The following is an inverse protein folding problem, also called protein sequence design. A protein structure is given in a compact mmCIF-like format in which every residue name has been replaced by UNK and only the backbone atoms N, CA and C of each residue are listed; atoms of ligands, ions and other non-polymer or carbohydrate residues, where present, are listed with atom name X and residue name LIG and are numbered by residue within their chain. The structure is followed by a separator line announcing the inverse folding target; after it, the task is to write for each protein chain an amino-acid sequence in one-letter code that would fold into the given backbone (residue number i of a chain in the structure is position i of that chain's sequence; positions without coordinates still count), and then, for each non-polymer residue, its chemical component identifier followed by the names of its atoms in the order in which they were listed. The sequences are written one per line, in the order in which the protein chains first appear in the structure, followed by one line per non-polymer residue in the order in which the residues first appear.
data_IF_003002723104
#
_entry.id   IF_003002723104
#
_cell.length_a   1.000
_cell.length_b   1.000
_cell.length_c   1.000
_cell.angle_alpha   90.00
_cell.angle_beta   90.00
_cell.angle_gamma   90.00
#
_symmetry.space_group_name_H-M   'P 1'
#
loop_
_entity.id
_entity.type
_entity.pdbx_description
1 polymer ?
#
# COMPACT_ATOMS: atom_id res chain seq x y z
N UNK A 1 12.43 37.05 -14.28
CA UNK A 1 12.89 34.92 -14.03
C UNK A 1 12.76 35.08 -12.41
N UNK A 2 11.89 33.94 -12.51
CA UNK A 2 11.49 34.06 -10.50
C UNK A 2 12.15 33.09 -10.07
N UNK A 3 12.79 31.98 -10.97
CA UNK A 3 13.80 31.41 -9.94
C UNK A 3 15.02 31.71 -9.47
N UNK A 4 15.80 32.82 -9.23
CA UNK A 4 16.81 33.56 -8.22
C UNK A 4 15.81 34.00 -6.75
N UNK A 5 14.28 34.25 -7.22
CA UNK A 5 13.90 34.84 -6.13
C UNK A 5 12.97 33.96 -5.30
N UNK A 6 12.44 32.66 -5.71
CA UNK A 6 12.03 31.19 -4.88
C UNK A 6 12.65 30.38 -4.48
N UNK A 7 12.88 30.17 -3.27
CA UNK A 7 13.55 28.82 -3.30
C UNK A 7 13.10 27.35 -3.35
N UNK A 8 13.41 26.56 -4.44
CA UNK A 8 13.01 25.63 -5.50
C UNK A 8 13.29 24.51 -4.09
N UNK A 9 11.98 23.68 -3.24
CA UNK A 9 12.41 22.27 -2.95
C UNK A 9 11.26 21.03 -3.42
N UNK A 10 12.24 19.89 -3.92
CA UNK A 10 11.49 18.92 -4.29
C UNK A 10 11.60 17.90 -3.56
N UNK A 11 10.20 17.32 -3.31
CA UNK A 11 9.87 16.23 -2.27
C UNK A 11 9.99 15.00 -3.50
N UNK A 12 10.93 14.25 -3.19
CA UNK A 12 11.46 13.33 -4.29
C UNK A 12 10.80 11.83 -3.96
N UNK A 13 10.36 10.64 -4.83
CA UNK A 13 9.71 9.85 -4.57
C UNK A 13 10.69 8.20 -5.33
N UNK A 14 11.70 8.62 -6.47
CA UNK A 14 11.91 7.91 -6.87
C UNK A 14 12.93 6.66 -6.06
N UNK A 15 12.43 5.03 -7.02
CA UNK A 15 12.63 4.04 -5.87
C UNK A 15 13.11 2.77 -6.75
N UNK A 16 13.31 3.27 -8.44
CA UNK A 16 13.83 2.49 -9.52
C UNK A 16 15.10 2.12 -10.03
N UNK A 17 15.53 1.37 -10.13
CA UNK A 17 17.14 1.27 -10.68
C UNK A 17 16.96 0.90 -12.48
N UNK A 18 17.98 0.96 -13.19
CA UNK A 18 19.22 1.60 -12.42
C UNK A 18 18.96 3.68 -12.24
N UNK A 19 20.06 4.34 -11.79
CA UNK A 19 20.13 5.39 -11.16
C UNK A 19 19.49 6.37 -12.48
N UNK A 20 18.69 7.37 -12.01
CA UNK A 20 18.30 8.23 -13.41
C UNK A 20 18.88 9.64 -13.93
N UNK A 21 20.48 8.80 -14.20
CA UNK A 21 21.15 9.96 -14.51
C UNK A 21 20.73 10.79 -15.42
N UNK A 22 19.72 11.03 -16.68
CA UNK A 22 19.18 11.75 -17.39
C UNK A 22 18.41 12.60 -16.20
N UNK A 23 18.28 12.71 -15.00
CA UNK A 23 17.20 13.65 -14.04
C UNK A 23 18.27 14.37 -13.57
N UNK A 24 19.60 14.47 -14.10
CA UNK A 24 20.42 14.93 -13.09
C UNK A 24 20.28 16.49 -13.04
N UNK A 25 19.89 17.26 -14.49
CA UNK A 25 19.70 18.81 -14.72
C UNK A 25 18.36 18.93 -13.90
N UNK A 26 17.53 18.58 -13.80
CA UNK A 26 16.07 18.63 -13.08
C UNK A 26 16.70 18.46 -11.24
N UNK A 27 17.76 17.98 -10.86
CA UNK A 27 17.98 17.85 -9.34
C UNK A 27 18.76 18.92 -9.26
N UNK A 28 20.03 19.48 -10.03
CA UNK A 28 20.64 20.34 -10.01
C UNK A 28 19.47 21.97 -9.81
N UNK A 29 18.78 21.95 -10.54
CA UNK A 29 18.03 23.05 -10.70
C UNK A 29 17.38 23.36 -9.31
N UNK A 30 17.12 22.28 -8.69
CA UNK A 30 16.47 22.48 -6.94
C UNK A 30 17.39 23.22 -6.05
N UNK A 31 17.03 23.57 -5.38
CA UNK A 31 17.91 24.66 -4.13
C UNK A 31 17.95 23.00 -2.81
N UNK A 32 17.39 22.43 -3.24
CA UNK A 32 16.93 21.24 -1.84
C UNK A 32 16.10 20.43 -2.41
N UNK A 33 16.35 18.80 -2.39
CA UNK A 33 15.74 17.57 -2.79
C UNK A 33 15.46 16.86 -1.04
N UNK A 34 14.30 16.44 -0.76
CA UNK A 34 13.83 15.80 0.46
C UNK A 34 13.29 14.54 -0.31
N UNK A 35 14.23 13.43 0.34
CA UNK A 35 13.99 12.17 -0.22
C UNK A 35 12.67 11.64 0.82
N UNK A 36 12.07 10.93 0.13
CA UNK A 36 10.74 9.93 0.81
C UNK A 36 11.38 8.85 1.65
N UNK A 37 12.30 8.53 0.78
CA UNK A 37 13.04 6.96 1.52
C UNK A 37 14.75 7.07 1.56
N UNK A 38 15.40 6.39 2.55
CA UNK A 38 16.82 5.90 2.28
C UNK A 38 17.39 5.76 0.64
N UNK A 39 16.62 4.73 0.17
CA UNK A 39 16.79 4.17 -1.24
C UNK A 39 16.47 5.67 -2.02
N UNK A 40 15.58 6.61 -1.53
CA UNK A 40 15.46 7.42 -3.02
C UNK A 40 16.86 8.25 -2.85
N UNK A 41 17.15 8.94 -1.49
CA UNK A 41 18.13 9.71 -0.83
C UNK A 41 19.89 9.21 -1.82
N UNK A 42 20.01 8.01 -1.62
CA UNK A 42 21.02 7.42 -2.44
C UNK A 42 21.10 7.34 -3.77
N UNK A 43 19.73 7.32 -4.19
CA UNK A 43 19.94 7.27 -5.46
C UNK A 43 20.33 8.86 -5.91
N UNK A 44 19.57 9.60 -5.42
CA UNK A 44 19.80 11.25 -5.46
C UNK A 44 21.09 11.78 -5.37
N UNK A 45 21.58 10.49 -4.23
CA UNK A 45 23.30 11.31 -4.01
C UNK A 45 23.94 10.59 -5.19
N UNK A 46 24.03 9.42 -5.60
CA UNK A 46 24.53 9.03 -6.81
C UNK A 46 24.70 9.74 -8.15
N UNK A 47 23.43 10.01 -8.24
CA UNK A 47 23.37 10.86 -9.59
C UNK A 47 23.74 12.22 -9.18
N UNK A 48 24.08 13.08 -8.36
CA UNK A 48 23.67 14.61 -7.92
C UNK A 48 24.39 14.52 -6.92
N UNK A 49 25.62 14.29 -6.10
CA UNK A 49 26.43 14.65 -5.35
C UNK A 49 26.38 15.75 -4.54
N UNK A 50 26.28 16.85 -5.44
CA UNK A 50 26.22 18.18 -5.04
C UNK A 50 24.90 19.07 -4.63
N UNK A 51 24.08 18.58 -4.92
CA UNK A 51 22.53 19.07 -4.46
C UNK A 51 22.17 18.99 -3.17
N UNK A 52 21.82 19.58 -2.27
CA UNK A 52 21.41 19.73 -0.81
C UNK A 52 20.43 18.54 -0.70
N UNK A 53 20.78 17.67 -0.15
CA UNK A 53 19.75 16.76 -0.10
C UNK A 53 19.20 16.27 1.62
N UNK A 54 18.18 15.90 1.38
CA UNK A 54 17.65 15.18 3.14
C UNK A 54 16.71 14.24 2.85
N UNK A 55 16.83 13.67 4.03
CA UNK A 55 15.66 12.31 4.52
C UNK A 55 14.45 12.86 4.88
N UNK A 56 13.51 12.94 4.30
CA UNK A 56 12.11 12.72 5.20
C UNK A 56 11.49 12.38 4.70
N UNK A 57 11.37 11.13 5.72
CA UNK A 57 9.87 10.38 5.34
C UNK A 57 8.70 10.73 5.51
N UNK A 58 7.57 10.11 4.97
CA UNK A 58 5.95 9.99 5.23
C UNK A 58 5.57 10.07 6.69
N UNK A 59 4.62 10.69 7.08
CA UNK A 59 4.19 10.71 8.22
C UNK A 59 2.83 10.54 8.17
N UNK A 60 2.43 9.70 9.34
CA UNK A 60 0.82 9.47 9.67
C UNK A 60 0.40 9.97 11.07
N UNK A 61 -0.78 10.27 10.87
CA UNK A 61 -1.44 11.18 12.37
C UNK A 61 -0.98 10.11 13.44
N UNK A 62 -0.48 10.09 14.45
CA UNK A 62 -0.35 8.83 15.40
C UNK A 62 -1.66 8.57 16.00
N UNK A 63 -2.48 10.27 16.49
CA UNK A 63 -3.48 10.32 17.19
C UNK A 63 -4.90 9.46 16.23
N UNK A 64 -4.29 9.26 15.33
CA UNK A 64 -5.31 8.50 14.21
C UNK A 64 -4.81 7.00 13.84
N UNK A 65 -3.76 6.74 13.88
CA UNK A 65 -3.37 5.65 13.20
C UNK A 65 -2.79 5.44 14.99
N UNK A 66 -3.27 4.42 15.67
CA UNK A 66 -2.80 3.94 17.43
C UNK A 66 -3.24 2.55 17.20
N UNK A 67 -2.40 1.75 17.95
CA UNK A 67 -2.93 0.22 18.02
C UNK A 67 -3.72 0.58 19.59
N UNK A 68 -5.02 -0.32 19.13
CA UNK A 68 -6.31 -0.46 20.10
C UNK A 68 -6.02 -1.67 20.78
N UNK A 69 -6.50 -1.57 22.28
CA UNK A 69 -6.35 -3.10 23.35
C UNK A 69 -6.98 -4.25 22.59
N UNK A 70 -6.61 -5.25 23.11
CA UNK A 70 -7.00 -6.52 23.11
C UNK A 70 -8.98 -6.86 22.38
N UNK A 71 -9.18 -6.01 23.46
CA UNK A 71 -10.60 -5.85 24.07
C UNK A 71 -11.40 -5.11 22.86
N UNK A 72 -10.99 -4.07 22.78
CA UNK A 72 -11.37 -3.16 21.40
C UNK A 72 -11.19 -3.78 20.17
N UNK A 73 -10.23 -4.21 19.60
CA UNK A 73 -10.28 -4.88 18.79
C UNK A 73 -10.98 -6.01 18.44
N UNK A 74 -11.28 -7.37 19.18
CA UNK A 74 -12.06 -8.12 19.51
C UNK A 74 -13.53 -7.41 19.39
N UNK A 75 -13.85 -6.45 20.03
CA UNK A 75 -15.26 -6.17 19.55
C UNK A 75 -15.70 -5.11 18.09
N UNK A 76 -14.55 -4.77 17.46
CA UNK A 76 -14.39 -4.31 15.96
C UNK A 76 -14.68 -5.65 14.91
N UNK A 77 -14.12 -7.28 15.24
CA UNK A 77 -13.92 -7.84 14.70
C UNK A 77 -15.89 -8.02 14.81
N UNK A 78 -16.62 -8.54 16.27
CA UNK A 78 -17.63 -8.85 15.72
C UNK A 78 -18.67 -8.04 15.62
N UNK A 79 -18.04 -6.45 15.30
CA UNK A 79 -19.10 -6.06 14.57
C UNK A 79 -18.77 -6.14 12.80
N UNK A 80 -17.89 -5.89 12.33
CA UNK A 80 -17.10 -6.13 11.37
C UNK A 80 -16.90 -7.40 10.05
N UNK A 81 -16.58 -8.71 10.93
CA UNK A 81 -16.63 -9.72 10.55
C UNK A 81 -17.60 -10.68 10.89
N UNK A 82 -18.42 -11.58 9.90
CA UNK A 82 -19.26 -12.48 10.32
C UNK A 82 -18.80 -13.20 11.63
N UNK A 83 -19.86 -13.61 12.53
CA UNK A 83 -19.83 -15.33 13.13
C UNK A 83 -18.26 -16.45 13.47
N UNK A 84 -18.58 -16.64 11.91
CA UNK A 84 -17.78 -17.72 11.76
C UNK A 84 -16.46 -17.48 11.11
N UNK A 85 -16.01 -16.14 10.77
CA UNK A 85 -14.71 -15.43 10.33
C UNK A 85 -14.41 -14.79 11.44
N UNK A 86 -14.57 -14.66 13.02
CA UNK A 86 -13.33 -14.22 13.67
C UNK A 86 -12.38 -14.55 14.35
N UNK A 87 -12.29 -15.86 13.84
CA UNK A 87 -11.10 -16.91 14.11
C UNK A 87 -10.38 -17.19 13.20
N UNK A 88 -10.60 -16.79 12.13
CA UNK A 88 -10.09 -16.45 10.53
C UNK A 88 -8.65 -15.59 11.14
N UNK A 89 -7.96 -16.03 10.28
CA UNK A 89 -6.31 -14.39 9.75
C UNK A 89 -6.72 -13.85 9.26
N UNK A 90 -7.02 -12.51 9.16
CA UNK A 90 -7.45 -11.59 8.23
C UNK A 90 -6.30 -11.31 7.53
N UNK A 91 -6.06 -11.44 6.70
CA UNK A 91 -4.85 -10.15 5.71
C UNK A 91 -5.75 -9.11 4.98
N UNK A 92 -4.80 -7.99 4.66
CA UNK A 92 -5.38 -6.68 4.44
C UNK A 92 -4.51 -6.19 3.10
N UNK A 93 -4.59 -5.82 2.12
CA UNK A 93 -4.18 -5.47 0.55
C UNK A 93 -5.02 -3.72 0.50
N UNK A 94 -4.34 -3.09 0.73
CA UNK A 94 -4.27 -1.31 0.37
C UNK A 94 -3.28 -0.49 -0.24
N UNK A 95 -4.02 -0.75 -1.91
CA UNK A 95 -3.13 -0.40 -2.74
C UNK A 95 -4.37 -0.29 -4.21
N UNK A 96 -4.03 0.84 -4.69
CA UNK A 96 -4.65 1.41 -5.98
C UNK A 96 -4.49 -0.23 -7.09
N UNK A 97 -5.76 -0.45 -7.88
CA UNK A 97 -5.62 -1.76 -8.69
C UNK A 97 -4.64 -1.44 -9.73
N UNK A 98 -3.13 -1.61 -9.39
CA UNK A 98 -2.83 -1.29 -10.84
C UNK A 98 -1.39 -1.94 -10.98
N UNK A 99 -0.82 -2.49 -12.31
CA UNK A 99 -0.19 -3.47 -12.74
C UNK A 99 0.76 -3.80 -11.57
N UNK A 100 1.89 -2.93 -11.15
CA UNK A 100 2.62 -2.92 -10.38
C UNK A 100 2.42 -3.21 -8.94
N UNK A 101 1.44 -3.31 -8.54
CA UNK A 101 0.64 -3.96 -7.50
C UNK A 101 0.27 -5.16 -7.24
N UNK A 102 0.80 -5.87 -8.41
CA UNK A 102 0.07 -7.30 -8.50
C UNK A 102 -0.48 -8.41 -7.99
N UNK A 103 -2.03 -7.21 -7.87
CA UNK A 103 -3.33 -7.75 -7.49
C UNK A 103 -3.99 -9.15 -7.73
N UNK A 104 -3.71 -9.08 -8.88
CA UNK A 104 -4.22 -10.78 -9.57
C UNK A 104 -2.70 -11.73 -9.10
N UNK A 105 -1.82 -11.46 -9.02
CA UNK A 105 -0.98 -12.43 -8.29
C UNK A 105 -1.04 -12.68 -7.20
N UNK A 106 -1.33 -11.79 -6.16
CA UNK A 106 -1.85 -11.35 -4.82
C UNK A 106 -3.29 -12.86 -4.75
N UNK A 107 -4.32 -12.45 -5.10
CA UNK A 107 -5.13 -13.72 -5.42
C UNK A 107 -5.12 -14.95 -5.95
N UNK A 108 -4.08 -15.03 -7.00
CA UNK A 108 -3.58 -16.56 -7.49
C UNK A 108 -2.67 -17.24 -6.09
N UNK A 109 -2.04 -16.64 -5.49
CA UNK A 109 -1.12 -16.77 -4.34
C UNK A 109 -2.31 -17.16 -2.76
N UNK A 110 -2.46 -16.13 -2.93
CA UNK A 110 -4.04 -16.30 -1.79
C UNK A 110 -4.83 -17.31 -1.91
N UNK A 111 -5.29 -17.65 -3.37
CA UNK A 111 -5.88 -19.05 -3.73
C UNK A 111 -5.13 -20.23 -3.23
N UNK A 112 -3.77 -20.53 -3.78
CA UNK A 112 -3.22 -21.01 -3.42
C UNK A 112 -2.53 -21.91 -1.78
N UNK A 113 -2.33 -20.86 -1.31
CA UNK A 113 -2.84 -20.52 0.42
C UNK A 113 -3.71 -20.97 0.84
N UNK A 114 -4.73 -20.61 0.80
CA UNK A 114 -5.67 -22.05 1.38
C UNK A 114 -6.09 -23.14 0.72
N UNK A 115 -6.13 -23.12 -0.63
CA UNK A 115 -5.63 -25.27 -0.66
C UNK A 115 -4.81 -25.70 0.13
N UNK A 116 -4.00 -24.72 0.62
CA UNK A 116 -2.75 -25.36 1.81
C UNK A 116 -3.29 -25.50 3.25
N UNK A 117 -3.44 -24.53 3.72
CA UNK A 117 -4.14 -24.27 4.70
C UNK A 117 -5.38 -24.85 5.49
N UNK A 118 -6.48 -24.32 4.54
CA UNK A 118 -8.08 -24.64 4.46
C UNK A 118 -8.36 -23.08 4.12
N UNK A 119 -10.38 -23.60 3.19
CA UNK A 119 -10.22 -22.47 2.84
C UNK A 119 -11.74 -21.41 3.90
N UNK A 120 -11.48 -22.37 5.16
CA UNK A 120 -12.38 -21.57 6.13
C UNK A 120 -11.25 -20.83 7.41
N UNK A 121 -9.71 -20.89 7.33
CA UNK A 121 -8.60 -20.92 7.75
C UNK A 121 -8.35 -18.84 7.86
N UNK A 122 -8.66 -18.64 6.67
CA UNK A 122 -8.23 -17.02 6.45
C UNK A 122 -8.86 -16.28 5.49
N UNK A 123 -8.97 -14.63 5.43
CA UNK A 123 -9.68 -13.89 4.92
C UNK A 123 -8.66 -13.20 4.55
N UNK A 124 -8.94 -12.17 3.51
CA UNK A 124 -7.80 -11.33 2.40
C UNK A 124 -9.04 -10.44 2.06
N UNK A 125 -8.84 -9.28 3.01
CA UNK A 125 -9.56 -7.52 2.48
C UNK A 125 -8.67 -6.83 1.45
N UNK A 126 -9.35 -6.65 0.22
CA UNK A 126 -8.84 -6.06 -0.67
C UNK A 126 -9.21 -4.49 -0.57
N UNK A 127 -8.77 -3.78 0.31
CA UNK A 127 -9.42 -2.05 -0.21
C UNK A 127 -8.54 -1.37 -1.65
N UNK A 128 -9.99 -2.04 -2.57
CA UNK A 128 -9.54 -0.70 -4.13
C UNK A 128 -10.57 -0.67 -4.83
N UNK A 129 -10.30 -0.10 -6.03
CA UNK A 129 -11.52 -0.28 -7.28
C UNK A 129 -10.96 -1.34 -8.02
N UNK A 130 -11.95 -2.66 -8.06
CA UNK A 130 -11.96 -4.24 -8.70
C UNK A 130 -11.56 -3.98 -9.75
N UNK A 131 -12.03 -3.02 -10.29
CA UNK A 131 -11.70 -2.72 -12.07
C UNK A 131 -11.35 -1.24 -12.48
N UNK A 132 -10.13 -0.83 -11.69
CA UNK A 132 -9.07 0.42 -12.06
C UNK A 132 -9.07 -0.23 -13.82
N UNK A 133 -9.10 0.62 -14.53
CA UNK A 133 -8.39 0.65 -16.09
C UNK A 133 -7.34 0.28 -15.99
N UNK A 134 -6.42 0.77 -15.20
CA UNK A 134 -4.90 0.85 -15.06
C UNK A 134 -4.39 -0.45 -14.41
N UNK A 135 -5.15 -1.56 -13.84
CA UNK A 135 -5.11 -2.76 -13.51
C UNK A 135 -6.21 -4.18 -13.85
N UNK A 136 -6.24 -4.74 -13.07
CA UNK A 136 -7.02 -6.23 -13.50
C UNK A 136 -8.43 -6.38 -13.23
N UNK A 137 -9.03 -6.73 -13.89
CA UNK A 137 -10.63 -7.19 -13.59
C UNK A 137 -10.59 -8.00 -12.10
N UNK A 138 -10.42 -7.65 -11.10
CA UNK A 138 -10.23 -8.19 -9.64
C UNK A 138 -11.75 -9.53 -9.61
N UNK A 139 -13.09 -9.10 -10.20
CA UNK A 139 -13.90 -9.89 -9.59
C UNK A 139 -13.85 -10.79 -10.73
N UNK A 140 -13.69 -10.66 -12.12
CA UNK A 140 -13.24 -11.54 -12.85
C UNK A 140 -12.07 -12.70 -12.44
N UNK A 141 -11.31 -12.35 -12.06
CA UNK A 141 -9.96 -12.97 -10.91
C UNK A 141 -10.77 -13.82 -10.37
N UNK A 142 -11.01 -13.34 -9.09
CA UNK A 142 -11.94 -14.26 -7.98
C UNK A 142 -12.80 -14.89 -8.35
N UNK A 143 -13.76 -15.15 -9.40
CA UNK A 143 -14.63 -15.99 -9.74
C UNK A 143 -14.29 -16.93 -10.83
N UNK A 144 -12.93 -16.62 -11.34
CA UNK A 144 -12.16 -17.70 -12.50
C UNK A 144 -11.43 -18.66 -11.34
N UNK A 145 -10.81 -17.81 -10.06
CA UNK A 145 -10.25 -19.04 -9.31
C UNK A 145 -11.17 -19.49 -8.59
N UNK A 146 -12.50 -19.67 -8.50
CA UNK A 146 -13.41 -20.13 -7.65
C UNK A 146 -13.20 -19.74 -6.21
N UNK A 147 -12.69 -18.06 -5.61
CA UNK A 147 -13.13 -17.82 -4.37
C UNK A 147 -14.23 -17.23 -4.16
N UNK A 148 -14.60 -17.32 -2.41
CA UNK A 148 -15.95 -16.66 -2.14
C UNK A 148 -15.84 -15.19 -1.79
N UNK A 149 -16.27 -14.14 -2.84
CA UNK A 149 -16.27 -12.73 -2.36
C UNK A 149 -17.05 -12.37 -0.66
N UNK A 150 -17.68 -12.99 -0.35
CA UNK A 150 -17.90 -12.96 1.24
C UNK A 150 -17.15 -13.84 2.32
N UNK A 151 -16.46 -14.75 2.28
CA UNK A 151 -15.72 -15.13 3.63
C UNK A 151 -14.40 -15.68 2.98
N UNK A 152 -13.81 -15.57 1.59
CA UNK A 152 -12.34 -15.46 1.50
C UNK A 152 -11.47 -14.32 1.00
N UNK A 153 -12.72 -13.68 0.24
CA UNK A 153 -12.16 -12.28 -0.90
C UNK A 153 -12.76 -11.20 -0.39
N UNK A 154 -12.56 -10.09 0.43
CA UNK A 154 -13.61 -8.86 0.81
C UNK A 154 -13.23 -8.01 -0.06
N UNK A 155 -13.62 -7.33 -1.01
CA UNK A 155 -13.61 -6.25 -2.07
C UNK A 155 -13.95 -5.01 -1.14
N UNK A 156 -13.78 -3.99 -0.70
CA UNK A 156 -13.82 -2.14 -0.23
C UNK A 156 -13.43 -2.22 -0.93
N UNK A 157 -14.67 -1.07 -2.02
CA UNK A 157 -14.39 -0.43 -2.89
C UNK A 157 -14.91 1.33 -2.75
N UNK A 158 -15.19 1.25 -1.66
CA UNK A 158 -16.05 2.64 -1.29
C UNK A 158 -14.55 3.45 -0.08
N UNK A 159 -14.85 5.11 -0.82
CA UNK A 159 -13.67 5.67 -0.12
C UNK A 159 -14.53 5.83 1.61
N UNK A 160 -13.09 5.78 1.82
CA UNK A 160 -13.27 5.65 3.85
C UNK A 160 -12.48 6.73 3.68
N UNK A 161 -12.83 7.02 5.34
CA UNK A 161 -11.75 8.27 6.13
C UNK A 161 -11.09 7.42 6.62
N UNK A 162 -10.00 8.51 6.84
CA UNK A 162 -8.38 8.58 7.96
C UNK A 162 -8.93 7.39 9.05
N UNK A 163 -10.32 7.50 9.94
CA UNK A 163 -10.50 7.05 10.99
C UNK A 163 -10.91 5.64 10.96
N UNK A 164 -11.99 5.58 9.72
CA UNK A 164 -12.08 4.05 9.48
C UNK A 164 -11.26 3.06 8.68
N UNK A 165 -9.94 3.54 8.08
CA UNK A 165 -8.89 2.99 7.70
C UNK A 165 -7.86 2.93 8.76
N UNK A 166 -8.02 3.51 9.75
CA UNK A 166 -7.46 2.82 10.77
C UNK A 166 -7.87 2.10 12.07
N UNK A 167 -9.34 2.04 12.34
CA UNK A 167 -10.05 0.62 12.57
C UNK A 167 -9.80 -0.69 11.27
N UNK A 168 -9.57 -0.62 10.11
CA UNK A 168 -9.23 -1.51 9.41
C UNK A 168 -7.97 -1.98 9.62
N UNK A 169 -7.00 -1.21 10.21
CA UNK A 169 -5.39 -1.69 10.29
C UNK A 169 -5.56 -2.03 11.40
N UNK A 170 -6.34 -2.01 12.16
CA UNK A 170 -6.25 -2.58 13.61
C UNK A 170 -7.37 -3.97 13.96
N UNK A 171 -8.00 -3.96 12.59
CA UNK A 171 -8.83 -5.32 12.67
C UNK A 171 -8.12 -6.91 12.15
N UNK A 172 -7.12 -6.22 11.38
CA UNK A 172 -6.04 -7.07 10.59
C UNK A 172 -5.31 -7.71 11.42
N UNK A 173 -5.03 -9.07 10.80
CA UNK A 173 -3.36 -9.93 11.40
C UNK A 173 -2.28 -9.49 10.46
N UNK A 174 -2.46 -9.43 9.38
CA UNK A 174 -1.12 -9.30 8.51
C UNK A 174 -1.55 -8.51 7.56
N UNK A 175 -0.49 -6.64 6.94
CA UNK A 175 -0.86 -6.18 5.65
C UNK A 175 -0.17 -6.90 4.92
N UNK A 176 -0.25 -7.20 3.71
CA UNK A 176 0.01 -7.38 2.63
C UNK A 176 1.12 -6.61 1.44
N UNK A 177 1.82 -6.80 0.89
CA UNK A 177 2.38 -5.88 -0.26
C UNK A 177 3.02 -6.52 -1.25
N UNK A 178 3.10 -6.76 -2.04
CA UNK A 178 4.07 -7.46 -2.91
C UNK A 178 4.15 -6.73 -4.26
N UNK A 179 3.97 -5.31 -4.15
CA UNK A 179 4.31 -4.08 -5.57
C UNK A 179 5.78 -4.92 -6.47
N UNK A 180 6.01 -4.54 -7.21
CA UNK A 180 7.18 -4.50 -7.56
C UNK A 180 7.97 -3.09 -7.42
N UNK A 181 7.91 -1.98 -7.71
CA UNK A 181 7.59 -0.82 -6.87
C UNK A 181 7.15 0.36 -6.19
N UNK A 182 7.81 0.74 -4.92
CA UNK A 182 6.83 1.54 -3.99
C UNK A 182 7.82 2.70 -3.70
N UNK A 183 7.58 4.27 -3.75
CA UNK A 183 8.07 5.17 -3.40
C UNK A 183 8.95 5.45 -2.31
#
# INVERSE_FOLDING_TARGET
EIRPLVPMIYYHVWDNFPAPHFNRKFYLSNDRICAISKVTRDIVAEVTPEVKLNYVPHAVDSEIFKTLTEEQVLEIRKQHLGKEDQDKVVFFWNNRNARRKQSGSLLFWFKKFLDKVGHDKAQLIMHTDPKDPHGQDLEHIIDHLGLDTQRQVLLSSQKINQGDLAVLYNMIDCTINISDAEG
#
